data_IF_780817231453
#
_entry.id   IF_780817231453
#
_cell.length_a   1.000
_cell.length_b   1.000
_cell.length_c   1.000
_cell.angle_alpha   90.00
_cell.angle_beta   90.00
_cell.angle_gamma   90.00
#
_symmetry.space_group_name_H-M   'P 1'
#
loop_
_entity.id
_entity.type
_entity.pdbx_description
1 polymer ?
#
# COMPACT_ATOMS: atom_id res chain seq x y z
N UNK A 1 1.23 -16.84 -3.05
CA UNK A 1 0.43 -15.50 -3.53
C UNK A 1 0.67 -14.83 -2.11
N UNK A 2 0.52 -13.07 -2.62
CA UNK A 2 0.44 -11.91 -1.34
C UNK A 2 -0.99 -11.78 -1.08
N UNK A 3 -1.27 -11.46 -0.12
CA UNK A 3 -2.78 -11.43 0.53
C UNK A 3 -2.59 -9.60 0.81
N UNK A 4 -3.43 -9.03 0.98
CA UNK A 4 -3.77 -7.82 1.17
C UNK A 4 -4.36 -7.49 2.83
N UNK A 5 -3.64 -6.65 3.71
CA UNK A 5 -5.08 -5.89 4.62
C UNK A 5 -6.69 -6.19 4.09
N UNK A 6 -7.09 -6.78 4.98
CA UNK A 6 -8.65 -6.67 4.91
C UNK A 6 -9.27 -7.16 3.34
N UNK A 7 -10.56 -7.52 3.78
CA UNK A 7 -11.10 -8.97 3.13
C UNK A 7 -11.01 -9.20 1.86
N UNK A 8 -10.76 -10.32 1.35
CA UNK A 8 -11.09 -10.91 0.17
C UNK A 8 -10.52 -10.46 -0.91
N UNK A 9 -9.28 -9.44 -0.75
CA UNK A 9 -8.48 -8.89 -1.33
C UNK A 9 -8.18 -9.75 -3.00
N UNK A 10 -8.39 -10.65 -3.83
CA UNK A 10 -7.39 -11.35 -4.24
C UNK A 10 -6.96 -10.19 -5.76
N UNK A 11 -5.28 -10.08 -5.61
CA UNK A 11 -4.78 -9.67 -6.74
C UNK A 11 -5.00 -10.81 -8.10
N UNK A 12 -5.67 -11.60 -7.99
CA UNK A 12 -6.02 -11.98 -9.14
C UNK A 12 -7.21 -11.03 -10.50
N UNK A 13 -7.27 -10.23 -10.21
CA UNK A 13 -8.59 -9.75 -11.01
C UNK A 13 -8.71 -8.12 -11.03
N UNK A 14 -7.35 -7.69 -10.84
CA UNK A 14 -7.90 -5.91 -10.92
C UNK A 14 -6.16 -5.29 -11.05
N UNK A 15 -6.20 -4.70 -12.54
CA UNK A 15 -5.15 -4.07 -13.32
C UNK A 15 -5.15 -2.22 -12.30
N UNK A 16 -4.72 -2.54 -10.75
CA UNK A 16 -3.93 -1.05 -10.45
C UNK A 16 -2.40 -1.66 -10.58
N UNK A 17 -1.56 -0.56 -11.08
CA UNK A 17 -0.51 -0.73 -11.90
C UNK A 17 0.49 -0.31 -10.42
N UNK A 18 1.81 -0.39 -10.81
CA UNK A 18 2.56 -0.17 -9.55
C UNK A 18 3.07 1.53 -9.76
N UNK A 19 2.73 1.86 -8.45
CA UNK A 19 2.66 3.49 -9.09
C UNK A 19 4.00 4.21 -8.21
N UNK A 20 4.97 5.02 -8.27
CA UNK A 20 6.08 5.96 -7.60
C UNK A 20 5.91 6.80 -6.85
N UNK A 21 5.55 6.78 -5.26
CA UNK A 21 4.97 7.47 -4.85
C UNK A 21 6.18 7.43 -3.42
N UNK A 22 6.31 8.53 -2.76
CA UNK A 22 7.55 9.30 -2.03
C UNK A 22 8.61 8.51 -2.32
N UNK A 23 8.82 7.93 -3.61
CA UNK A 23 10.40 7.68 -4.02
C UNK A 23 10.49 6.27 -3.98
N UNK A 24 9.16 5.41 -3.59
CA UNK A 24 9.36 4.17 -3.46
C UNK A 24 8.14 3.49 -4.55
N UNK A 25 8.46 2.33 -5.21
CA UNK A 25 7.48 1.40 -6.05
C UNK A 25 6.58 1.15 -5.15
N UNK A 26 4.94 1.59 -5.47
CA UNK A 26 3.65 0.97 -4.20
C UNK A 26 2.56 0.49 -4.92
N UNK A 27 2.04 -0.70 -4.57
CA UNK A 27 0.80 -1.17 -5.31
C UNK A 27 -0.66 -0.15 -4.61
N UNK A 28 -0.94 -0.01 -5.35
CA UNK A 28 -2.48 0.41 -4.65
C UNK A 28 -3.99 -0.54 -4.84
N UNK A 29 -4.08 -0.82 -3.25
CA UNK A 29 -5.22 -2.13 -2.80
C UNK A 29 -6.20 -1.84 -3.73
N UNK A 30 -6.63 -2.47 -4.81
CA UNK A 30 -7.98 -2.32 -5.78
C UNK A 30 -8.84 -2.14 -5.39
N UNK A 31 -9.40 -2.69 -4.14
CA UNK A 31 -10.76 -2.51 -3.10
C UNK A 31 -10.51 -1.11 -2.04
N UNK A 32 -9.46 -1.05 -1.28
CA UNK A 32 -9.16 -0.25 -0.41
C UNK A 32 -9.15 1.36 -0.55
N UNK A 33 -7.60 1.13 -1.83
CA UNK A 33 -7.39 2.45 -2.10
C UNK A 33 -6.18 2.63 -1.36
N UNK A 34 -5.63 2.29 -0.56
CA UNK A 34 -4.30 1.79 0.02
C UNK A 34 -3.42 1.88 -0.54
N UNK A 35 -2.28 2.91 -0.46
CA UNK A 35 -1.04 2.75 -1.22
C UNK A 35 -0.48 2.44 -0.48
N UNK A 36 0.61 1.28 -0.65
CA UNK A 36 1.57 0.02 0.07
C UNK A 36 2.77 0.23 -0.09
N UNK A 37 3.87 0.66 0.15
CA UNK A 37 5.47 0.05 -0.27
C UNK A 37 5.47 -0.98 -0.42
N UNK A 38 5.93 -1.45 -1.90
CA UNK A 38 6.26 -2.86 -2.46
C UNK A 38 7.87 -3.44 -1.65
N UNK A 39 8.64 -2.28 -1.59
CA UNK A 39 9.79 -2.34 -0.73
C UNK A 39 9.99 -2.32 0.89
N UNK A 40 9.49 -1.52 1.67
CA UNK A 40 8.64 -1.43 3.00
C UNK A 40 7.86 -1.96 3.65
N UNK A 41 6.63 -2.04 3.14
CA UNK A 41 5.20 -2.46 3.38
C UNK A 41 4.60 -1.33 4.19
N UNK A 42 5.41 -0.02 3.83
CA UNK A 42 5.15 1.41 4.57
C UNK A 42 3.56 1.96 4.18
N UNK A 43 2.68 2.19 4.05
CA UNK A 43 1.53 2.95 3.86
C UNK A 43 1.08 3.96 3.46
N UNK A 44 1.08 4.61 2.50
CA UNK A 44 1.15 6.23 2.54
C UNK A 44 -0.26 6.73 2.29
N UNK A 45 -1.07 8.34 2.55
CA UNK A 45 -2.01 8.74 2.16
C UNK A 45 -1.66 10.00 1.59
N UNK A 46 -2.16 10.92 1.08
CA UNK A 46 -2.16 12.20 0.84
C UNK A 46 -3.06 13.01 1.77
N UNK A 47 -2.27 13.90 2.36
CA UNK A 47 -3.13 14.70 3.03
C UNK A 47 -3.60 15.70 2.77
N UNK A 48 -4.81 16.35 2.96
CA UNK A 48 -5.60 16.93 1.70
C UNK A 48 -6.22 18.09 3.00
N UNK A 49 -6.45 18.87 2.38
CA UNK A 49 -7.74 20.09 3.04
C UNK A 49 -8.60 20.41 2.02
N UNK A 50 -10.03 21.11 2.25
CA UNK A 50 -11.14 21.66 1.19
C UNK A 50 -11.00 23.02 1.69
N UNK A 51 -10.16 23.80 0.47
CA UNK A 51 -10.67 25.64 0.16
C UNK A 51 -11.86 26.01 -0.40
N UNK A 52 -12.50 26.83 0.14
CA UNK A 52 -13.14 27.62 -0.85
C UNK A 52 -12.18 28.93 -1.60
N UNK A 53 -12.74 28.29 -2.98
CA UNK A 53 -12.24 29.41 -4.25
C UNK A 53 -12.90 30.47 -4.09
N UNK A 54 -12.52 32.10 -3.59
CA UNK A 54 -12.90 32.92 -3.42
C UNK A 54 -13.55 33.83 -4.63
N UNK A 55 -12.99 33.68 -5.57
CA UNK A 55 -13.74 33.93 -6.83
C UNK A 55 -15.16 33.43 -7.33
N UNK A 56 -15.07 31.83 -7.67
CA UNK A 56 -16.18 30.91 -7.51
C UNK A 56 -17.07 30.59 -6.84
N UNK A 57 -16.44 30.53 -5.58
CA UNK A 57 -17.32 30.13 -4.38
C UNK A 57 -17.65 28.92 -4.11
N UNK A 58 -16.65 27.84 -5.18
CA UNK A 58 -16.09 26.89 -5.27
C UNK A 58 -15.42 25.82 -4.07
N UNK A 59 -16.11 24.93 -3.98
CA UNK A 59 -14.90 24.21 -3.05
C UNK A 59 -14.02 23.61 -3.63
N UNK A 60 -12.00 23.11 -3.26
CA UNK A 60 -11.78 22.53 -4.11
C UNK A 60 -10.92 22.15 -3.33
N UNK A 61 -9.91 20.93 -3.16
CA UNK A 61 -9.06 19.99 -2.53
C UNK A 61 -8.03 20.45 -2.84
N UNK A 62 -7.27 20.70 -2.10
CA UNK A 62 -5.71 21.13 -1.75
C UNK A 62 -4.92 20.39 -1.15
N UNK A 63 -3.61 19.90 -1.70
CA UNK A 63 -2.78 18.63 -1.40
C UNK A 63 -1.79 19.15 0.04
N UNK A 64 -2.09 19.01 0.62
CA UNK A 64 -0.47 18.78 1.97
C UNK A 64 0.05 17.81 1.53
N UNK A 65 0.47 17.53 0.03
CA UNK A 65 1.64 15.88 0.42
C UNK A 65 1.05 15.31 1.37
N UNK A 66 1.63 14.03 0.78
CA UNK A 66 2.25 12.89 1.01
C UNK A 66 2.61 12.67 2.81
N UNK A 67 1.75 11.75 3.60
CA UNK A 67 2.25 11.10 4.91
C UNK A 67 1.99 9.70 4.73
N UNK A 68 2.63 9.07 5.87
CA UNK A 68 3.07 8.18 6.21
C UNK A 68 2.04 7.62 7.26
N UNK A 69 1.52 6.22 7.14
CA UNK A 69 1.08 5.46 8.35
C UNK A 69 1.55 4.54 9.40
N UNK A 70 3.12 4.33 8.65
CA UNK A 70 4.28 3.65 9.37
C UNK A 70 4.31 2.03 8.27
N UNK A 71 4.64 1.19 8.99
CA UNK A 71 4.73 0.04 8.23
C UNK A 71 3.06 -0.93 8.39
N UNK A 72 2.21 -1.54 7.23
CA UNK A 72 1.07 -1.59 7.22
C UNK A 72 1.29 -2.87 6.07
N UNK A 73 1.72 -3.78 6.06
CA UNK A 73 1.84 -4.71 5.39
C UNK A 73 3.29 -5.22 5.44
N UNK A 74 3.38 -6.77 6.39
CA UNK A 74 4.88 -7.31 5.89
C UNK A 74 4.95 -7.89 5.36
N UNK A 75 6.65 -7.25 4.90
CA UNK A 75 6.75 -7.42 3.33
C UNK A 75 7.90 -9.11 3.85
N UNK A 76 8.44 -9.38 2.93
CA UNK A 76 9.27 -11.09 2.98
C UNK A 76 10.42 -10.71 1.83
N UNK A 77 11.58 -11.64 2.51
CA UNK A 77 12.62 -11.61 1.18
C UNK A 77 12.43 -12.62 0.09
N UNK A 78 12.77 -12.15 -0.75
CA UNK A 78 12.77 -12.76 -1.98
C UNK A 78 13.75 -12.67 -2.78
N UNK A 79 14.54 -13.89 -3.45
CA UNK A 79 15.84 -14.40 -4.29
C UNK A 79 14.90 -14.59 -5.88
N UNK A 80 15.50 -14.13 -6.87
CA UNK A 80 15.50 -14.87 -8.31
C UNK A 80 16.36 -15.50 -8.44
N UNK A 81 16.20 -16.44 -8.54
CA UNK A 81 17.76 -17.37 -9.47
C UNK A 81 16.93 -18.73 -10.69
N UNK A 82 17.82 -18.57 -11.66
CA UNK A 82 17.49 -19.87 -12.92
C UNK A 82 16.21 -19.09 -13.25
N UNK A 83 15.66 -17.81 -13.08
CA UNK A 83 14.02 -17.70 -13.55
C UNK A 83 13.43 -18.34 -12.69
N UNK A 84 13.47 -18.43 -11.61
CA UNK A 84 12.70 -19.10 -9.65
C UNK A 84 12.65 -17.98 -9.21
N UNK A 85 11.67 -17.76 -8.97
CA UNK A 85 10.82 -16.96 -7.50
C UNK A 85 11.22 -17.92 -5.93
N UNK A 86 12.22 -17.11 -5.25
CA UNK A 86 11.73 -18.39 -4.25
C UNK A 86 12.12 -16.81 -2.82
N UNK A 87 10.76 -17.23 -2.03
CA UNK A 87 10.39 -15.87 -1.06
C UNK A 87 10.60 -16.68 0.40
N UNK A 88 11.76 -15.89 1.60
CA UNK A 88 11.49 -16.77 2.61
C UNK A 88 10.90 -15.70 3.47
N UNK A 89 10.13 -16.35 4.26
CA UNK A 89 8.95 -15.65 4.92
C UNK A 89 9.80 -15.23 6.47
N UNK A 90 9.26 -13.76 6.51
CA UNK A 90 10.15 -12.78 8.05
C UNK A 90 9.25 -13.00 9.16
N UNK A 91 9.96 -13.56 10.08
CA UNK A 91 9.44 -13.43 11.51
C UNK A 91 7.94 -12.75 11.84
N UNK A 92 7.57 -13.19 12.20
CA UNK A 92 5.74 -12.36 12.61
C UNK A 92 6.11 -12.37 14.33
N UNK A 93 7.19 -12.59 14.94
CA UNK A 93 7.25 -12.22 16.45
C UNK A 93 6.72 -10.88 16.88
N UNK A 94 7.11 -9.90 15.88
CA UNK A 94 6.51 -8.13 16.02
C UNK A 94 4.88 -8.36 15.42
N UNK A 95 4.27 -8.31 15.72
CA UNK A 95 2.97 -8.55 15.04
C UNK A 95 2.47 -7.24 14.15
N UNK A 96 2.59 -7.01 12.88
CA UNK A 96 2.02 -5.88 11.75
C UNK A 96 0.59 -6.58 11.83
N UNK A 97 -0.48 -4.94 11.65
CA UNK A 97 -1.43 -5.91 11.81
C UNK A 97 -2.57 -6.18 10.42
N UNK A 98 -1.41 -6.56 9.45
CA UNK A 98 -1.51 -7.60 8.45
C UNK A 98 -1.77 -9.36 8.70
N UNK A 99 -0.84 -9.44 10.03
CA UNK A 99 -0.98 -10.93 10.61
C UNK A 99 -2.36 -11.45 10.78
N UNK A 100 -3.47 -10.36 11.20
CA UNK A 100 -4.58 -11.03 11.53
C UNK A 100 -5.23 -11.47 9.97
N UNK A 101 -4.93 -11.55 8.70
CA UNK A 101 -5.11 -11.95 7.96
C UNK A 101 -4.41 -13.47 7.22
N UNK A 102 -3.18 -13.25 7.68
CA UNK A 102 -1.99 -14.09 7.09
C UNK A 102 -2.29 -15.38 7.08
N UNK A 103 -3.57 -16.22 7.73
CA UNK A 103 -3.51 -17.40 8.51
C UNK A 103 -5.30 -17.83 8.23
N UNK A 104 -5.57 -17.40 7.49
CA UNK A 104 -6.80 -17.17 7.37
C UNK A 104 -7.33 -18.66 6.00
#
# INVERSE_FOLDING_TARGET
MAEEFHPVGSASLHEEDIEEICNQPCIRCPQHKYIISITTGESFYEAVEIVVDKETNRRKIRSLGWKSKGIMQRTHSVKVENGTVYVQLSDPSEPLPSDKYAYL
#
